data_IF_899857097874
#
_entry.id   IF_899857097874
#
_cell.length_a   1.000
_cell.length_b   1.000
_cell.length_c   1.000
_cell.angle_alpha   90.00
_cell.angle_beta   90.00
_cell.angle_gamma   90.00
#
_symmetry.space_group_name_H-M   'P 1'
#
loop_
_entity.id
_entity.type
_entity.pdbx_description
1 polymer ?
#
# COMPACT_ATOMS: atom_id res chain seq x y z
N UNK A 1 11.30 -13.59 0.51
CA UNK A 1 11.80 -15.03 0.28
C UNK A 1 11.76 -14.43 -0.03
N UNK A 2 12.09 -13.88 0.56
CA UNK A 2 12.10 -14.70 0.35
C UNK A 2 12.23 -14.72 -0.21
N UNK A 3 11.97 -13.75 0.20
CA UNK A 3 12.54 -14.91 0.05
C UNK A 3 12.33 -14.78 -0.66
N UNK A 4 12.57 -14.65 -0.96
CA UNK A 4 12.46 -14.87 -1.02
C UNK A 4 13.00 -14.63 -1.26
N UNK A 5 12.96 -14.77 -0.55
CA UNK A 5 13.21 -15.25 -1.14
C UNK A 5 13.16 -15.14 -1.42
N UNK A 6 13.25 -14.79 -1.60
CA UNK A 6 13.67 -15.31 -1.84
C UNK A 6 13.42 -15.28 -2.02
N UNK A 7 13.50 -14.68 -2.24
CA UNK A 7 14.10 -15.39 -1.88
C UNK A 7 13.72 -15.06 -2.75
N UNK A 8 13.84 -14.60 -2.61
CA UNK A 8 14.28 -15.03 -2.42
C UNK A 8 14.38 -14.80 -2.93
N UNK A 9 14.71 -14.45 -2.93
CA UNK A 9 15.03 -14.90 -3.48
C UNK A 9 14.97 -14.42 -3.50
N UNK A 10 14.91 -13.86 -3.77
CA UNK A 10 15.30 -14.22 -3.59
C UNK A 10 15.14 -13.68 -3.66
N UNK A 11 15.52 -13.41 -3.47
CA UNK A 11 15.71 -13.57 -3.51
C UNK A 11 15.61 -12.86 -3.58
N UNK A 12 15.76 -13.08 -3.42
CA UNK A 12 16.06 -12.45 -3.54
C UNK A 12 16.24 -12.23 -3.50
N UNK A 13 15.99 -12.51 -3.44
CA UNK A 13 16.00 -11.90 -3.17
C UNK A 13 16.12 -11.52 -2.82
N UNK A 14 16.44 -10.91 -2.93
CA UNK A 14 16.56 -11.09 -2.62
C UNK A 14 16.39 -10.24 -2.63
N UNK A 15 16.45 -9.60 -2.22
CA UNK A 15 16.12 -9.57 -2.13
C UNK A 15 16.32 -8.99 -1.89
N UNK A 16 16.93 -8.15 -1.93
CA UNK A 16 16.27 -7.07 -2.11
C UNK A 16 16.18 -6.37 -2.31
N UNK A 17 15.96 -5.94 -2.11
CA UNK A 17 15.57 -5.22 -1.32
C UNK A 17 15.07 -3.83 -1.83
N UNK A 18 15.99 -3.73 -3.11
CA UNK A 18 15.74 -2.30 -3.49
C UNK A 18 14.45 -2.57 -4.61
N UNK A 19 13.78 -1.43 -4.43
CA UNK A 19 12.89 -1.34 -5.37
C UNK A 19 12.78 -0.15 -5.91
N UNK A 20 12.41 0.13 -7.69
CA UNK A 20 11.93 1.15 -8.05
C UNK A 20 11.03 0.41 -9.58
N UNK A 21 10.77 1.43 -10.33
CA UNK A 21 9.98 1.38 -11.38
C UNK A 21 9.19 0.70 -12.04
N UNK A 22 8.33 0.18 -11.01
CA UNK A 22 7.17 -1.13 -10.91
C UNK A 22 7.99 -2.36 -10.38
N UNK A 23 8.97 -1.97 -9.49
CA UNK A 23 8.84 -3.49 -8.27
C UNK A 23 7.90 -4.33 -7.53
N UNK A 24 7.18 -3.12 -6.84
CA UNK A 24 5.79 -3.70 -6.05
C UNK A 24 4.82 -4.35 -6.67
N UNK A 25 4.02 -5.27 -6.22
CA UNK A 25 3.06 -5.85 -6.58
C UNK A 25 1.55 -4.83 -6.56
N UNK A 26 1.01 -5.10 -7.02
CA UNK A 26 -0.69 -4.23 -7.27
C UNK A 26 -1.07 -4.49 -5.78
N UNK A 27 -1.81 -3.76 -5.37
CA UNK A 27 -2.05 -3.98 -3.77
C UNK A 27 -3.66 -4.61 -3.53
N UNK A 28 -4.40 -4.35 -4.68
CA UNK A 28 -5.76 -4.65 -4.35
C UNK A 28 -5.88 -6.07 -5.88
N UNK A 29 -5.24 -7.40 -6.01
CA UNK A 29 -5.26 -7.75 -7.06
C UNK A 29 -6.99 -7.88 -7.65
N UNK A 30 -7.16 -8.01 -8.78
CA UNK A 30 -8.46 -8.19 -9.76
C UNK A 30 -9.00 -6.98 -9.83
N UNK A 31 -8.81 -5.74 -8.46
CA UNK A 31 -9.28 -4.10 -8.95
C UNK A 31 -8.20 -3.29 -9.59
N UNK A 32 -8.77 -3.06 -10.52
CA UNK A 32 -7.55 -1.90 -11.77
C UNK A 32 -8.18 -0.73 -12.04
N UNK A 33 -9.59 -0.80 -11.83
CA UNK A 33 -9.76 0.63 -12.13
C UNK A 33 -9.82 1.75 -10.99
N UNK A 34 -9.09 3.35 -11.32
CA UNK A 34 -8.80 4.07 -10.67
C UNK A 34 -9.69 4.84 -10.71
N UNK A 35 -10.15 5.55 -9.30
CA UNK A 35 -11.70 6.44 -9.56
C UNK A 35 -10.68 8.08 -9.20
N UNK A 36 -9.33 7.74 -8.73
CA UNK A 36 -8.86 9.16 -8.93
C UNK A 36 -7.24 9.06 -8.84
N UNK A 37 -6.82 9.82 -9.77
CA UNK A 37 -5.18 9.57 -9.89
C UNK A 37 -4.51 10.49 -8.92
N UNK A 38 -3.40 9.81 -8.31
CA UNK A 38 -1.97 10.87 -8.23
C UNK A 38 -2.32 12.13 -8.41
N UNK A 39 -1.96 13.80 -7.98
CA UNK A 39 -1.64 14.66 -7.93
C UNK A 39 -2.85 15.77 -8.26
N UNK A 40 -2.66 17.01 -8.62
CA UNK A 40 -3.65 17.83 -8.90
C UNK A 40 -4.92 17.42 -9.19
N UNK A 41 -6.12 17.94 -8.22
CA UNK A 41 -8.13 17.94 -8.66
C UNK A 41 -8.14 19.45 -8.21
N UNK A 42 -8.30 20.02 -9.68
CA UNK A 42 -8.44 21.02 -9.01
C UNK A 42 -7.07 21.39 -8.53
N UNK A 43 -7.99 22.80 -6.89
CA UNK A 43 -6.28 23.45 -6.30
C UNK A 43 -6.00 22.39 -5.38
N UNK A 44 -6.67 21.09 -5.19
CA UNK A 44 -6.22 20.08 -4.46
C UNK A 44 -5.49 18.63 -4.82
N UNK A 45 -4.04 18.75 -4.08
CA UNK A 45 -3.23 17.57 -4.62
C UNK A 45 -3.43 16.66 -3.40
N UNK A 46 -3.67 15.33 -4.96
CA UNK A 46 -4.03 14.09 -4.51
C UNK A 46 -2.65 13.20 -4.28
N UNK A 47 -2.66 13.02 -3.29
CA UNK A 47 -1.38 11.98 -2.58
C UNK A 47 -0.89 10.80 -2.93
N UNK A 48 -1.78 9.88 -3.50
CA UNK A 48 -2.19 9.05 -3.88
C UNK A 48 -3.28 8.52 -5.32
N UNK A 49 -3.28 7.08 -5.10
CA UNK A 49 -4.15 6.70 -6.08
C UNK A 49 -5.38 6.02 -5.36
N UNK A 50 -6.53 6.02 -5.69
CA UNK A 50 -7.89 5.73 -5.40
C UNK A 50 -8.31 4.78 -6.21
N UNK A 51 -8.43 3.47 -5.67
CA UNK A 51 -9.26 2.12 -6.11
C UNK A 51 -10.49 2.05 -5.53
N UNK A 52 -11.44 1.94 -6.10
CA UNK A 52 -12.69 1.39 -5.90
C UNK A 52 -13.28 -0.47 -6.02
N UNK A 53 -13.94 -0.49 -4.83
CA UNK A 53 -14.01 -1.97 -4.36
C UNK A 53 -14.68 -2.13 -3.54
N UNK A 54 -15.72 -2.99 -3.42
CA UNK A 54 -16.37 -3.62 -2.71
C UNK A 54 -15.65 -3.76 -1.37
N UNK A 55 -16.54 -3.23 -0.36
CA UNK A 55 -16.23 -3.55 1.02
C UNK A 55 -15.66 -4.58 1.81
N UNK A 56 -14.53 -5.54 2.37
CA UNK A 56 -14.50 -6.41 2.45
C UNK A 56 -13.35 -6.93 1.99
N UNK A 57 -12.95 -6.31 0.44
CA UNK A 57 -12.16 -6.92 -0.50
C UNK A 57 -11.11 -7.07 -0.02
N UNK A 58 -9.81 -7.82 -0.35
CA UNK A 58 -8.46 -8.07 0.36
C UNK A 58 -7.40 -7.13 0.35
N UNK A 59 -6.99 -5.94 1.10
CA UNK A 59 -6.00 -5.56 0.64
C UNK A 59 -4.42 -6.59 0.48
N UNK A 60 -3.26 -6.02 0.18
CA UNK A 60 -1.77 -7.20 -0.01
C UNK A 60 -1.16 -6.15 0.11
N UNK A 61 0.06 -6.54 1.06
CA UNK A 61 1.13 -5.86 0.92
C UNK A 61 2.12 -5.96 -0.66
N UNK A 62 2.43 -4.23 -0.82
CA UNK A 62 2.72 -4.03 -2.12
C UNK A 62 4.41 -4.69 -2.23
N UNK A 63 4.60 -5.12 -1.14
CA UNK A 63 6.33 -5.19 -0.92
C UNK A 63 6.85 -6.30 0.37
N UNK A 64 7.72 -7.19 0.11
CA UNK A 64 8.02 -7.22 1.41
C UNK A 64 8.91 -5.96 2.46
N UNK A 65 8.27 -5.96 3.87
CA UNK A 65 8.55 -4.85 4.40
C UNK A 65 8.25 -5.25 6.32
N UNK A 66 8.56 -4.12 6.77
CA UNK A 66 8.12 -4.33 8.38
C UNK A 66 6.59 -3.42 8.47
N UNK A 67 5.79 -4.01 8.91
CA UNK A 67 4.46 -2.87 9.35
C UNK A 67 4.90 -1.57 10.49
N UNK A 68 5.17 -0.58 10.01
CA UNK A 68 5.50 0.29 10.72
C UNK A 68 4.24 0.74 12.02
N UNK A 69 3.37 0.99 10.97
CA UNK A 69 1.83 1.03 11.52
C UNK A 69 0.49 0.43 11.16
N UNK A 70 -0.22 0.28 12.30
CA UNK A 70 -1.39 -0.27 11.44
C UNK A 70 -2.73 0.07 13.06
N UNK A 71 -3.30 1.52 12.46
CA UNK A 71 -4.09 1.96 13.74
C UNK A 71 -5.33 3.18 13.22
N UNK A 72 -5.66 3.76 13.81
CA UNK A 72 -6.75 4.50 13.53
C UNK A 72 -6.57 6.12 13.96
N UNK A 73 -6.76 6.79 12.58
CA UNK A 73 -6.94 8.22 12.40
C UNK A 73 -8.32 8.96 11.92
N UNK A 74 -8.62 9.90 12.61
CA UNK A 74 -9.50 10.43 11.94
C UNK A 74 -9.80 10.87 10.40
N UNK A 75 -8.68 11.05 9.84
CA UNK A 75 -8.64 11.06 8.44
C UNK A 75 -8.46 10.02 7.84
N UNK A 76 -6.94 9.00 7.95
CA UNK A 76 -7.23 8.13 6.87
C UNK A 76 -8.16 6.86 7.49
N UNK A 77 -8.14 7.12 8.91
CA UNK A 77 -9.44 5.79 9.35
C UNK A 77 -8.52 4.62 9.46
N UNK A 78 -8.82 3.66 9.63
CA UNK A 78 -7.66 1.86 9.81
C UNK A 78 -7.36 2.16 8.81
N UNK A 79 -5.92 2.41 9.07
CA UNK A 79 -4.47 2.77 7.78
C UNK A 79 -3.39 1.49 8.10
N UNK A 80 -2.54 1.38 7.22
CA UNK A 80 -1.47 1.34 7.49
C UNK A 80 -0.38 1.47 7.00
N UNK A 81 1.05 1.35 7.35
CA UNK A 81 2.18 1.71 6.77
C UNK A 81 3.07 0.91 6.56
N UNK A 82 3.79 0.25 5.90
CA UNK A 82 4.94 -0.80 5.62
C UNK A 82 5.90 0.17 5.31
N UNK A 83 7.14 -0.23 5.77
CA UNK A 83 8.31 0.03 5.97
C UNK A 83 9.00 -0.84 5.08
N UNK A 84 9.71 -0.75 3.62
CA UNK A 84 10.30 -1.36 2.44
C UNK A 84 11.72 -1.24 2.87
N UNK A 85 12.22 0.01 3.86
CA UNK A 85 13.67 -0.02 3.70
C UNK A 85 14.26 1.28 2.40
N UNK A 86 15.51 1.57 2.72
CA UNK A 86 15.60 2.58 1.99
C UNK A 86 14.70 3.91 1.80
N UNK A 87 14.37 4.60 2.59
CA UNK A 87 12.94 5.46 2.93
C UNK A 87 12.08 5.14 2.35
N UNK A 88 11.34 4.12 1.92
CA UNK A 88 10.46 3.85 0.95
C UNK A 88 9.28 3.18 1.56
N UNK A 89 7.65 3.96 2.17
CA UNK A 89 6.92 2.94 2.46
C UNK A 89 5.72 3.44 1.94
N UNK A 90 5.03 1.92 1.66
CA UNK A 90 3.78 2.26 1.03
C UNK A 90 2.77 1.88 2.24
N UNK A 91 1.67 2.98 1.91
CA UNK A 91 0.42 3.34 2.77
C UNK A 91 -0.93 3.14 2.04
N UNK A 92 -1.61 2.49 3.30
CA UNK A 92 -3.19 1.94 2.71
C UNK A 92 -4.36 2.36 4.01
N UNK A 93 -4.96 2.96 3.30
CA UNK A 93 -6.09 3.87 3.87
C UNK A 93 -7.38 3.32 3.87
N UNK A 94 -8.23 3.75 4.95
CA UNK A 94 -9.78 3.68 4.78
C UNK A 94 -10.21 2.15 5.11
N UNK A 95 -9.54 1.73 5.86
CA UNK A 95 -9.55 0.06 5.58
C UNK A 95 -10.89 -0.36 6.70
N UNK A 96 -11.65 -1.42 6.29
CA UNK A 96 -12.32 -1.81 7.34
C UNK A 96 -12.44 -2.88 7.89
N UNK A 97 -10.87 -3.21 8.72
CA UNK A 97 -10.66 -4.52 9.23
C UNK A 97 -8.88 -3.83 8.86
N UNK A 98 -8.22 -4.33 9.90
CA UNK A 98 -6.33 -4.31 10.07
C UNK A 98 -6.59 -5.79 10.26
N UNK A 99 -5.60 -6.65 9.26
CA UNK A 99 -5.55 -8.51 9.84
C UNK A 99 -4.13 -8.30 10.16
N UNK A 100 -3.21 -7.08 10.28
CA UNK A 100 -1.87 -6.78 10.48
C UNK A 100 -1.16 -6.21 11.80
N UNK A 101 -0.57 -6.51 12.32
CA UNK A 101 0.12 -5.38 13.49
C UNK A 101 1.65 -4.64 13.43
N UNK A 102 1.30 -3.85 14.07
CA UNK A 102 2.81 -2.81 14.00
C UNK A 102 3.82 -3.35 14.70
N UNK A 103 4.94 -3.66 14.02
CA UNK A 103 5.96 -4.85 13.88
C UNK A 103 6.25 -5.92 13.41
N UNK A 104 5.32 -6.39 12.75
CA UNK A 104 4.83 -7.50 12.02
C UNK A 104 5.66 -7.37 10.70
N UNK A 105 6.58 -8.83 10.31
CA UNK A 105 7.04 -8.27 8.85
C UNK A 105 6.14 -9.34 8.06
N UNK A 106 6.32 -8.40 6.65
CA UNK A 106 5.17 -8.69 5.88
C UNK A 106 6.14 -9.08 4.76
N UNK A 107 5.38 -10.36 3.51
CA UNK A 107 5.88 -10.13 2.25
C UNK A 107 4.89 -9.44 1.24
N UNK A 108 5.57 -9.36 -0.21
CA UNK A 108 4.98 -9.12 -1.17
C UNK A 108 3.25 -9.80 -1.38
N UNK A 109 2.12 -9.81 -1.30
CA UNK A 109 1.13 -9.98 -1.88
C UNK A 109 0.17 -10.86 -0.27
N UNK A 110 1.23 -10.59 1.01
CA UNK A 110 0.46 -10.68 2.21
C UNK A 110 -0.72 -10.16 2.55
N UNK A 111 -1.90 -11.04 3.23
CA UNK A 111 -3.00 -9.96 3.05
C UNK A 111 -2.94 -9.09 4.41
N UNK A 112 -3.20 -7.97 3.91
CA UNK A 112 -3.09 -7.05 5.42
C UNK A 112 -4.13 -6.24 5.62
N UNK A 113 -5.01 -5.75 4.87
CA UNK A 113 -6.38 -5.01 5.51
C UNK A 113 -7.52 -5.75 4.82
N UNK A 114 -8.36 -4.61 4.92
CA UNK A 114 -10.05 -4.49 3.84
C UNK A 114 -10.67 -3.81 3.43
N UNK A 115 -10.71 -3.82 2.25
CA UNK A 115 -11.37 -2.32 1.75
C UNK A 115 -12.40 -1.95 2.60
N UNK A 116 -12.77 -0.28 2.65
CA UNK A 116 -13.62 -0.32 3.73
C UNK A 116 -14.08 1.61 2.89
N UNK A 117 -14.62 2.11 4.09
CA UNK A 117 -14.72 3.67 4.30
C UNK A 117 -14.94 4.38 5.38
N UNK A 118 -13.91 3.52 6.28
CA UNK A 118 -13.72 4.47 7.43
C UNK A 118 -13.01 6.19 7.28
N UNK A 119 -12.99 6.52 8.39
CA UNK A 119 -12.04 8.26 8.00
C UNK A 119 -12.62 9.00 7.29
N UNK A 120 -12.26 9.97 6.46
CA UNK A 120 -12.69 10.74 5.59
C UNK A 120 -12.79 10.12 4.00
N UNK A 121 -13.73 9.39 4.26
CA UNK A 121 -14.22 8.52 2.64
C UNK A 121 -15.64 8.72 2.55
N UNK A 122 -15.95 8.59 1.21
CA UNK A 122 -17.68 9.02 1.17
C UNK A 122 -18.05 8.03 -0.05
N UNK A 123 -16.80 6.36 0.15
CA UNK A 123 -17.17 5.72 -0.87
C UNK A 123 -15.85 4.16 -0.55
N UNK A 124 -16.73 3.21 -0.59
CA UNK A 124 -15.89 2.07 -0.59
C UNK A 124 -14.82 1.83 -1.26
N UNK A 125 -13.28 2.32 -1.21
CA UNK A 125 -12.06 2.40 -2.01
C UNK A 125 -10.76 2.12 -1.05
N UNK A 126 -9.32 1.56 -2.12
CA UNK A 126 -8.75 1.72 -1.40
C UNK A 126 -8.00 2.81 -1.56
N UNK A 127 -7.07 3.83 -0.61
CA UNK A 127 -6.01 5.03 -0.70
C UNK A 127 -4.81 4.58 -1.03
N UNK A 128 -4.59 4.14 -1.46
CA UNK A 128 -2.89 3.82 -1.49
C UNK A 128 -1.96 5.04 -2.77
N UNK A 129 -0.85 5.18 -1.15
CA UNK A 129 0.31 6.12 -1.40
C UNK A 129 1.74 5.51 -1.04
N UNK A 130 2.52 6.31 -1.74
CA UNK A 130 3.86 5.87 -1.92
C UNK A 130 4.56 6.82 -1.02
N UNK A 131 5.68 7.01 0.30
CA UNK A 131 6.19 7.50 0.29
C UNK A 131 7.60 7.39 0.30
N UNK A 132 8.39 8.36 -0.57
CA UNK A 132 10.14 7.99 -0.30
C UNK A 132 11.09 9.43 0.71
N UNK A 133 11.53 8.99 1.33
CA UNK A 133 11.78 9.52 2.16
C UNK A 133 11.23 10.60 2.94
N UNK A 134 9.93 10.59 3.38
CA UNK A 134 9.01 11.01 4.17
C UNK A 134 8.51 12.13 3.07
N UNK A 135 8.55 11.52 2.47
CA UNK A 135 7.69 12.91 1.50
C UNK A 135 6.41 11.85 0.06
N UNK A 136 5.83 11.78 -0.02
CA UNK A 136 4.99 11.33 -0.64
C UNK A 136 4.86 11.67 -2.62
N UNK A 137 5.33 10.59 -3.10
CA UNK A 137 5.15 10.32 -4.53
C UNK A 137 4.64 9.62 -5.21
N UNK A 138 4.60 9.75 -6.55
CA UNK A 138 3.55 9.32 -7.64
C UNK A 138 4.07 7.91 -7.07
N UNK A 139 2.51 6.65 -7.03
CA UNK A 139 2.69 5.31 -6.85
C UNK A 139 3.13 4.92 -8.15
N UNK A 140 2.91 5.60 -9.42
CA UNK A 140 2.92 4.77 -10.65
C UNK A 140 4.81 4.29 -10.69
N UNK A 141 5.55 5.09 -9.89
CA UNK A 141 6.89 4.59 -9.90
C UNK A 141 7.01 2.89 -9.55
N UNK A 142 6.37 2.77 -8.33
CA UNK A 142 6.24 1.88 -8.02
C UNK A 142 5.80 0.29 -8.22
N UNK A 143 4.11 0.47 -8.54
CA UNK A 143 3.14 0.02 -8.82
C UNK A 143 2.87 -0.16 -10.35
N UNK A 144 2.12 -0.98 -10.86
CA UNK A 144 1.45 -1.00 -12.27
C UNK A 144 0.22 -2.18 -12.15
N UNK A 145 -0.93 -1.66 -12.82
CA UNK A 145 -1.82 -2.43 -12.63
C UNK A 145 -2.34 -3.36 -13.79
#
# INVERSE_FOLDING_TARGET
GSNTTDTSNSGNSGSSGTVSGGGFTWPLPGHTTISSGYGYRGSEFHKGIDIPASAGTTIVAAGSGTVEWANYSTTAGNWIGINHGNGVYTVYMHCSALIVSAGQNVSAGDVIGLVGTTGSSTGNHLHFSVRLNGAYVSPWNYVSK
#
